data_IF_096148526531
#
_entry.id   IF_096148526531
#
_cell.length_a   1.000
_cell.length_b   1.000
_cell.length_c   1.000
_cell.angle_alpha   90.00
_cell.angle_beta   90.00
_cell.angle_gamma   90.00
#
_symmetry.space_group_name_H-M   'P 1'
#
loop_
_entity.id
_entity.type
_entity.pdbx_description
1 polymer ?
#
# COMPACT_ATOMS: atom_id res chain seq x y z
N UNK A 1 -6.22 4.20 -14.23
CA UNK A 1 -5.65 4.46 -12.89
C UNK A 1 -5.65 5.31 -12.11
N UNK A 2 -6.12 6.37 -12.20
CA UNK A 2 -6.23 7.55 -11.42
C UNK A 2 -8.02 7.16 -10.93
N UNK A 3 -8.66 6.50 -11.01
CA UNK A 3 -10.35 6.26 -11.15
C UNK A 3 -10.12 4.60 -10.09
N UNK A 4 -8.55 4.31 -10.44
CA UNK A 4 -8.88 3.33 -9.46
C UNK A 4 -8.09 3.54 -8.13
N UNK A 5 -7.54 4.35 -7.96
CA UNK A 5 -6.41 5.18 -7.39
C UNK A 5 -7.49 5.90 -5.97
N UNK A 6 -7.77 7.06 -6.68
CA UNK A 6 -9.00 7.76 -5.91
C UNK A 6 -10.60 6.82 -5.40
N UNK A 7 -10.93 6.08 -6.27
CA UNK A 7 -12.20 4.89 -5.81
C UNK A 7 -11.51 3.72 -4.38
N UNK A 8 -10.32 3.47 -4.42
CA UNK A 8 -9.60 2.76 -3.58
C UNK A 8 -9.71 3.73 -2.61
N UNK A 9 -8.92 4.62 -2.35
CA UNK A 9 -8.77 5.76 -1.37
C UNK A 9 -9.69 5.82 -0.47
N UNK A 10 -10.86 6.50 -1.45
CA UNK A 10 -12.32 6.40 -0.89
C UNK A 10 -12.80 5.36 0.02
N UNK A 11 -12.70 4.19 -0.30
CA UNK A 11 -12.87 3.30 0.09
C UNK A 11 -12.21 2.64 1.94
N UNK A 12 -10.74 3.00 1.71
CA UNK A 12 -9.63 3.16 3.05
C UNK A 12 -9.88 3.94 4.06
N UNK A 13 -10.45 4.97 3.53
CA UNK A 13 -10.55 6.78 4.04
C UNK A 13 -12.58 6.10 4.92
N UNK A 14 -13.34 5.19 4.46
CA UNK A 14 -14.31 5.05 5.14
C UNK A 14 -14.29 3.53 5.91
N UNK A 15 -13.44 3.02 5.60
CA UNK A 15 -12.79 1.65 6.05
C UNK A 15 -12.61 1.82 8.13
N UNK A 16 -13.08 1.14 8.79
CA UNK A 16 -13.43 1.52 10.36
C UNK A 16 -11.44 0.39 10.52
N UNK A 17 -11.17 -0.36 10.09
CA UNK A 17 -9.68 -0.62 10.63
C UNK A 17 -8.74 -0.10 9.91
N UNK A 18 -8.90 0.42 8.96
CA UNK A 18 -6.96 1.03 8.20
C UNK A 18 -7.46 2.63 8.40
N UNK A 19 -8.88 3.41 8.40
CA UNK A 19 -8.99 4.96 8.30
C UNK A 19 -8.04 5.28 9.77
N UNK A 20 -8.19 4.89 10.44
CA UNK A 20 -7.26 5.69 11.44
C UNK A 20 -5.67 5.64 11.44
N UNK A 21 -5.09 4.50 10.93
CA UNK A 21 -3.87 4.17 10.61
C UNK A 21 -3.07 5.11 9.50
N UNK A 22 -3.73 5.74 8.20
CA UNK A 22 -3.72 6.41 7.24
C UNK A 22 -4.06 8.03 7.93
N UNK A 23 -4.92 8.11 8.50
CA UNK A 23 -4.96 9.49 8.46
C UNK A 23 -4.05 10.08 9.79
N UNK A 24 -3.43 9.11 10.54
CA UNK A 24 -2.32 9.38 11.45
C UNK A 24 -1.66 9.79 10.48
N UNK A 25 -1.17 9.36 9.15
CA UNK A 25 0.26 9.41 8.35
C UNK A 25 -0.30 10.55 7.08
N UNK A 26 -1.30 10.88 6.97
CA UNK A 26 -1.51 11.09 5.71
C UNK A 26 -1.97 12.42 6.19
N UNK A 27 -1.70 13.62 6.33
CA UNK A 27 -2.34 15.42 6.60
C UNK A 27 -2.61 15.68 5.39
N UNK A 28 -2.32 15.66 4.27
CA UNK A 28 -2.47 15.81 3.00
C UNK A 28 -2.94 15.20 1.43
N UNK A 29 -4.44 14.66 1.45
CA UNK A 29 -4.89 13.95 0.65
C UNK A 29 -4.50 14.35 -1.15
N UNK A 30 -4.26 15.22 -1.13
CA UNK A 30 -4.29 15.51 -2.81
C UNK A 30 -3.27 15.18 -3.10
N UNK A 31 -1.95 15.66 -2.39
CA UNK A 31 -0.49 15.76 -2.74
C UNK A 31 -0.38 14.14 -2.51
N UNK A 32 -0.82 13.89 -1.41
CA UNK A 32 -0.98 11.92 -1.54
C UNK A 32 -0.74 11.49 -2.47
N UNK A 33 -2.62 11.30 -2.53
CA UNK A 33 -3.30 10.80 -4.08
C UNK A 33 -2.71 10.95 -5.70
N UNK A 34 -1.82 12.05 -5.69
CA UNK A 34 -0.92 12.25 -6.45
C UNK A 34 -0.19 11.74 -6.87
N UNK A 35 0.60 11.20 -6.52
CA UNK A 35 1.68 10.58 -5.58
C UNK A 35 1.65 8.93 -6.19
N UNK A 36 0.21 8.60 -5.66
CA UNK A 36 -0.05 7.12 -5.77
C UNK A 36 -0.54 7.18 -7.04
N UNK A 37 -0.77 8.22 -7.94
CA UNK A 37 -1.15 7.84 -9.28
C UNK A 37 -0.61 7.61 -9.90
N UNK A 38 0.81 8.43 -9.76
CA UNK A 38 2.25 7.95 -10.82
C UNK A 38 2.71 7.31 -9.83
N UNK A 39 2.85 6.73 -8.89
CA UNK A 39 3.43 5.12 -8.51
C UNK A 39 2.60 4.11 -9.10
N UNK A 40 1.09 4.03 -8.35
CA UNK A 40 0.66 2.85 -9.22
C UNK A 40 0.97 2.46 -11.14
N UNK A 41 1.04 4.14 -11.71
CA UNK A 41 1.20 4.15 -12.86
C UNK A 41 2.65 3.64 -13.12
N UNK A 42 3.21 4.05 -12.62
CA UNK A 42 5.25 3.03 -12.75
C UNK A 42 5.03 1.71 -12.12
N UNK A 43 4.22 1.44 -11.55
CA UNK A 43 4.01 -0.64 -11.53
C UNK A 43 2.85 -0.96 -12.29
N UNK A 44 2.27 -0.31 -12.99
CA UNK A 44 1.43 -0.74 -13.99
C UNK A 44 1.66 -0.75 -15.49
N UNK A 45 2.75 0.69 -15.79
CA UNK A 45 3.71 0.11 -16.86
C UNK A 45 4.86 -0.81 -17.07
N UNK A 46 5.10 -0.65 -15.53
CA UNK A 46 6.46 -1.78 -15.42
C UNK A 46 7.72 -0.91 -15.20
N UNK A 47 7.81 0.18 -15.55
CA UNK A 47 9.04 1.04 -15.65
C UNK A 47 10.05 1.12 -14.72
N UNK A 48 9.59 0.49 -13.42
CA UNK A 48 10.81 -0.08 -12.73
C UNK A 48 11.35 1.73 -12.12
N UNK A 49 10.77 2.29 -12.18
CA UNK A 49 11.12 3.88 -11.72
C UNK A 49 10.97 4.32 -10.11
N UNK A 50 10.23 3.66 -9.32
CA UNK A 50 9.64 3.38 -8.39
C UNK A 50 10.59 2.49 -7.57
N UNK A 51 11.47 3.16 -7.01
CA UNK A 51 12.15 2.23 -5.85
C UNK A 51 12.03 2.27 -4.25
N UNK A 52 11.94 1.29 -3.53
CA UNK A 52 12.37 1.33 -1.87
C UNK A 52 11.54 2.20 -1.25
N UNK A 53 11.10 3.37 -1.66
CA UNK A 53 10.68 4.35 -0.66
C UNK A 53 9.32 3.82 -0.04
N UNK A 54 8.14 3.60 -0.33
CA UNK A 54 7.29 2.98 -0.06
C UNK A 54 7.78 2.03 1.38
N UNK A 55 8.80 1.18 0.91
CA UNK A 55 9.10 0.31 2.11
C UNK A 55 9.89 1.16 2.89
N UNK A 56 10.48 1.84 3.02
CA UNK A 56 10.84 2.77 4.13
C UNK A 56 9.64 3.71 4.88
N UNK A 57 8.56 4.29 3.81
CA UNK A 57 7.67 5.08 4.76
C UNK A 57 6.83 3.96 5.71
N UNK A 58 6.87 3.04 5.04
CA UNK A 58 5.76 1.96 6.06
C UNK A 58 6.71 1.14 7.28
N UNK A 59 7.57 0.61 7.31
CA UNK A 59 8.30 -0.38 7.93
C UNK A 59 8.14 0.29 9.64
N UNK A 60 7.99 1.54 9.83
CA UNK A 60 7.56 1.99 11.38
C UNK A 60 6.24 1.80 11.28
N UNK A 61 4.88 1.41 10.54
CA UNK A 61 3.74 1.55 11.05
C UNK A 61 3.34 0.56 12.00
N UNK A 62 2.48 0.61 12.66
CA UNK A 62 1.97 -0.11 13.57
C UNK A 62 0.63 -0.86 13.00
N UNK A 63 0.63 -2.14 11.79
CA UNK A 63 0.33 -2.77 11.28
C UNK A 63 0.78 -4.33 11.46
N UNK A 64 -0.03 -4.75 11.02
CA UNK A 64 0.00 -6.55 10.95
C UNK A 64 -0.58 -6.95 9.95
N UNK A 65 -0.56 -8.50 9.66
CA UNK A 65 -0.89 -8.94 8.44
C UNK A 65 -2.82 -8.49 8.32
N UNK A 66 -3.15 -8.69 9.35
CA UNK A 66 -4.53 -8.60 8.99
C UNK A 66 -5.20 -7.06 8.35
N UNK A 67 -4.12 -6.18 8.75
CA UNK A 67 -4.49 -4.99 7.67
C UNK A 67 -4.11 -4.93 6.42
N UNK A 68 -3.03 -5.44 6.13
CA UNK A 68 -2.66 -5.50 5.11
C UNK A 68 -3.15 -6.54 4.01
N UNK A 69 -4.25 -7.48 5.03
CA UNK A 69 -5.34 -8.61 3.89
C UNK A 69 -6.27 -7.38 3.90
N UNK A 70 -6.82 -6.86 4.48
CA UNK A 70 -8.33 -5.94 4.46
C UNK A 70 -7.86 -4.94 3.41
N UNK A 71 -6.52 -4.30 3.37
CA UNK A 71 -6.37 -3.49 2.66
C UNK A 71 -6.01 -3.95 0.76
N UNK A 72 -5.43 -4.97 0.69
CA UNK A 72 -5.88 -6.10 0.15
C UNK A 72 -6.78 -6.51 -0.35
N UNK A 73 -8.43 -6.84 0.24
CA UNK A 73 -9.58 -7.24 -0.07
C UNK A 73 -9.99 -5.99 -0.71
N UNK A 74 -9.89 -4.40 -0.28
CA UNK A 74 -10.24 -3.17 -0.45
C UNK A 74 -9.80 -2.94 -2.24
N UNK A 75 -8.16 -3.18 -2.16
CA UNK A 75 -7.59 -3.24 -3.52
C UNK A 75 -8.48 -3.95 -4.77
N UNK A 76 -8.51 -5.30 -4.30
CA UNK A 76 -9.16 -6.49 -5.27
C UNK A 76 -10.43 -6.01 -5.63
N UNK A 77 -11.68 -5.25 -4.78
CA UNK A 77 -12.67 -5.00 -4.52
C UNK A 77 -12.81 -3.71 -6.04
N UNK A 78 -11.62 -2.99 -5.89
CA UNK A 78 -11.78 -1.53 -6.43
C UNK A 78 -11.38 -2.21 -7.78
N UNK A 79 -9.99 -2.36 -7.84
CA UNK A 79 -9.49 -3.15 -9.25
C UNK A 79 -10.66 -4.03 -10.06
N UNK A 80 -11.59 -4.69 -9.88
CA UNK A 80 -12.51 -5.13 -10.28
C UNK A 80 -13.31 -4.52 -10.69
N UNK A 81 -13.96 -4.08 -10.43
CA UNK A 81 -14.71 -2.84 -10.31
C UNK A 81 -14.51 -1.55 -11.66
N UNK A 82 -13.35 -1.37 -11.50
CA UNK A 82 -12.60 -0.11 -12.80
C UNK A 82 -12.72 -0.44 -13.72
N UNK A 83 -11.64 -1.80 -13.39
CA UNK A 83 -10.43 -2.30 -14.54
C UNK A 83 -11.01 -3.49 -15.43
N UNK A 84 -10.83 -3.36 -16.69
CA UNK A 84 -11.13 -4.75 -17.58
C UNK A 84 -10.50 -6.07 -16.46
N UNK A 85 -10.57 -7.10 -16.73
CA UNK A 85 -10.36 -8.13 -16.15
C UNK A 85 -8.70 -8.15 -16.69
N UNK A 86 -7.82 -8.32 -17.09
CA UNK A 86 -6.65 -8.29 -17.28
C UNK A 86 -6.14 -7.43 -16.69
N UNK A 87 -6.38 -6.04 -16.95
CA UNK A 87 -5.79 -4.99 -16.63
C UNK A 87 -6.19 -5.50 -14.53
N UNK A 88 -7.25 -5.85 -14.20
CA UNK A 88 -7.66 -5.73 -12.60
C UNK A 88 -6.82 -7.02 -12.44
N UNK A 89 -6.51 -8.18 -12.85
CA UNK A 89 -5.49 -9.31 -12.22
C UNK A 89 -4.02 -8.94 -12.74
N UNK A 90 -3.97 -8.00 -13.23
CA UNK A 90 -2.22 -7.47 -13.12
C UNK A 90 -1.40 -6.72 -11.79
N UNK A 91 -2.81 -5.46 -11.96
CA UNK A 91 -2.71 -5.02 -10.77
C UNK A 91 -2.77 -5.52 -9.36
N UNK A 92 -3.57 -6.34 -8.89
CA UNK A 92 -4.15 -7.00 -8.02
C UNK A 92 -2.45 -7.86 -8.12
N UNK A 93 -2.34 -8.65 -8.57
CA UNK A 93 -0.94 -9.11 -7.85
C UNK A 93 0.64 -8.53 -8.10
N UNK A 94 0.19 -7.05 -8.87
CA UNK A 94 1.57 -6.33 -8.22
C UNK A 94 0.93 -5.79 -6.86
N UNK A 95 -0.08 -5.76 -6.33
CA UNK A 95 -0.49 -5.13 -5.01
C UNK A 95 -0.81 -6.14 -3.88
N UNK A 96 -0.28 -7.34 -4.42
CA UNK A 96 0.10 -8.46 -3.96
C UNK A 96 1.22 -8.93 -3.19
N UNK A 97 2.47 -8.70 -4.15
CA UNK A 97 3.40 -8.85 -3.96
C UNK A 97 4.04 -7.33 -3.26
N UNK A 98 3.13 -6.29 -3.26
CA UNK A 98 3.75 -5.35 -2.52
C UNK A 98 3.37 -4.88 -1.02
N UNK A 99 2.17 -5.90 -0.44
CA UNK A 99 2.02 -5.98 0.06
C UNK A 99 2.76 -7.05 1.49
N UNK A 100 2.76 -7.94 0.24
CA UNK A 100 4.03 -8.87 0.89
C UNK A 100 5.25 -8.04 1.57
N UNK A 101 5.70 -7.42 0.70
CA UNK A 101 7.03 -6.99 0.73
C UNK A 101 7.08 -6.10 1.62
N UNK A 102 6.11 -4.92 1.94
CA UNK A 102 5.67 -4.45 2.54
C UNK A 102 5.86 -4.67 4.41
N UNK A 103 4.65 -5.74 4.35
CA UNK A 103 4.65 -6.76 5.57
C UNK A 103 5.79 -7.03 6.29
N UNK A 104 6.43 -7.37 5.30
CA UNK A 104 8.08 -8.22 5.53
C UNK A 104 9.03 -6.97 6.19
N UNK A 105 8.98 -5.69 5.60
CA UNK A 105 9.73 -4.51 6.35
C UNK A 105 9.30 -4.29 7.69
N UNK A 106 7.96 -4.16 7.05
CA UNK A 106 7.34 -3.98 9.25
C UNK A 106 7.62 -4.89 10.24
N UNK A 107 7.62 -6.38 10.03
CA UNK A 107 8.02 -7.12 10.49
C UNK A 107 9.61 -7.45 11.21
N UNK A 108 10.26 -6.77 9.98
CA UNK A 108 12.01 -6.92 10.01
C UNK A 108 12.11 -5.73 11.35
N UNK A 109 11.10 -4.64 10.86
CA UNK A 109 11.83 -3.25 11.45
C UNK A 109 10.92 -3.51 13.47
N UNK A 110 9.67 -4.44 13.51
CA UNK A 110 9.60 -4.92 14.97
C UNK A 110 10.75 -5.39 15.38
N UNK A 111 11.12 -6.66 15.19
CA UNK A 111 11.88 -7.42 15.58
C UNK A 111 13.57 -6.87 15.37
N UNK A 112 14.15 -5.86 14.35
CA UNK A 112 15.18 -5.22 14.64
C UNK A 112 15.17 -4.09 16.08
N UNK A 113 13.85 -3.33 16.24
CA UNK A 113 13.75 -2.83 17.91
C UNK A 113 13.47 -3.51 19.21
N UNK A 114 13.66 -4.81 19.13
CA UNK A 114 13.38 -5.91 20.09
C UNK A 114 14.04 -6.29 20.21
N UNK A 115 15.51 -6.54 19.36
CA UNK A 115 16.78 -6.93 19.74
C UNK A 115 17.95 -5.81 20.17
N UNK A 116 19.24 -6.12 20.46
CA UNK A 116 20.04 -5.16 20.38
C UNK A 116 20.52 -4.62 19.57
N UNK A 117 21.26 -3.07 19.30
CA UNK A 117 21.62 -2.78 18.40
C UNK A 117 23.38 -3.57 18.03
N UNK A 118 23.32 -4.10 19.34
CA UNK A 118 24.56 -4.92 19.17
C UNK A 118 24.63 -6.09 18.52
N UNK A 119 23.83 -6.83 17.59
CA UNK A 119 23.50 -7.55 16.44
C UNK A 119 24.51 -6.93 15.65
N UNK A 120 24.62 -5.86 15.28
CA UNK A 120 24.75 -5.20 13.87
C UNK A 120 26.51 -5.26 13.76
#
# INVERSE_FOLDING_TARGET
LHNLVHRFYDKVRADEVLEPIFVARITDWGPHLERMVAFWSSVALMTGRYHGAPVLAHATLPVTWAHFSRWLDLFRQTATEVCPPAGAAHVIERAERIARSLHMAVEDTARGAGLTPSLR
#
